data_IF_663686523614
#
_entry.id   IF_663686523614
#
_cell.length_a   1.000
_cell.length_b   1.000
_cell.length_c   1.000
_cell.angle_alpha   90.00
_cell.angle_beta   90.00
_cell.angle_gamma   90.00
#
_symmetry.space_group_name_H-M   'P 1'
#
loop_
_entity.id
_entity.type
_entity.pdbx_description
1 polymer ?
#
# COMPACT_ATOMS: atom_id res chain seq x y z
N UNK A 1 -2.76 -6.83 -27.63
CA UNK A 1 -2.71 -5.49 -27.05
C UNK A 1 -3.80 -5.46 -25.69
N UNK A 2 -3.03 -6.06 -24.97
CA UNK A 2 -4.22 -6.17 -23.33
C UNK A 2 -4.04 -4.83 -23.01
N UNK A 3 -5.34 -4.30 -22.48
CA UNK A 3 -5.60 -3.35 -21.41
C UNK A 3 -5.57 -3.83 -20.24
N UNK A 4 -3.99 -3.94 -19.46
CA UNK A 4 -3.75 -4.60 -18.12
C UNK A 4 -2.39 -3.38 -18.05
N UNK A 5 -2.77 -2.14 -17.44
CA UNK A 5 -3.78 -1.85 -16.56
C UNK A 5 -2.56 -0.99 -16.17
N UNK A 6 -2.37 0.22 -15.64
CA UNK A 6 -1.50 0.95 -14.55
C UNK A 6 -1.97 1.37 -13.66
N UNK A 7 -2.99 0.27 -13.17
CA UNK A 7 -3.71 0.41 -11.48
C UNK A 7 -3.17 -0.62 -10.83
N UNK A 8 -2.50 -0.51 -9.61
CA UNK A 8 -1.49 -1.30 -9.09
C UNK A 8 -0.67 -2.66 -9.74
N UNK A 9 0.52 -2.09 -10.24
CA UNK A 9 1.43 -2.87 -10.49
C UNK A 9 2.54 -2.77 -9.17
N UNK A 10 3.46 -3.36 -8.06
CA UNK A 10 4.26 -3.27 -7.64
C UNK A 10 5.47 -3.14 -8.05
N UNK A 11 6.33 -3.07 -7.58
CA UNK A 11 7.90 -3.18 -7.60
C UNK A 11 7.91 -4.27 -7.72
N UNK A 12 8.74 -4.86 -8.83
CA UNK A 12 9.67 -6.30 -9.09
C UNK A 12 10.81 -5.68 -9.81
N UNK A 13 12.29 -6.02 -8.69
CA UNK A 13 13.15 -6.15 -9.18
C UNK A 13 14.35 -5.48 -7.97
N UNK A 14 14.29 -6.06 -6.68
CA UNK A 14 14.90 -6.17 -5.62
C UNK A 14 14.59 -7.29 -4.73
N UNK A 15 15.23 -8.23 -5.22
CA UNK A 15 15.63 -9.76 -4.77
C UNK A 15 16.59 -10.96 -5.59
N UNK A 16 17.58 -10.27 -5.53
CA UNK A 16 18.83 -11.20 -5.83
C UNK A 16 20.25 -10.99 -5.23
N UNK A 17 20.50 -12.19 -4.39
CA UNK A 17 21.83 -11.98 -3.71
C UNK A 17 21.88 -11.89 -2.31
N UNK A 18 21.38 -12.82 -1.20
CA UNK A 18 21.94 -13.10 0.10
C UNK A 18 22.05 -14.34 0.11
N UNK A 19 22.65 -15.17 0.02
CA UNK A 19 22.75 -16.61 0.15
C UNK A 19 23.87 -17.79 -0.74
N UNK A 20 25.13 -17.73 0.15
CA UNK A 20 25.96 -18.63 0.28
C UNK A 20 27.48 -18.40 0.36
N UNK A 21 28.43 -19.13 1.27
CA UNK A 21 29.28 -19.35 1.41
C UNK A 21 30.77 -18.46 1.58
N UNK A 22 31.52 -19.11 3.03
CA UNK A 22 32.37 -18.43 3.91
C UNK A 22 33.86 -18.58 2.95
N UNK A 23 34.46 -17.82 2.71
CA UNK A 23 36.35 -17.64 2.66
C UNK A 23 36.98 -17.17 2.47
N UNK A 24 38.14 -16.60 2.35
CA UNK A 24 39.20 -15.88 2.20
C UNK A 24 39.57 -14.36 1.91
N UNK A 25 40.30 -13.92 2.63
CA UNK A 25 41.17 -13.10 2.89
C UNK A 25 42.00 -12.72 1.57
N UNK A 26 42.42 -11.51 1.24
CA UNK A 26 43.19 -11.04 0.26
C UNK A 26 42.84 -10.98 -1.04
N UNK A 27 42.19 -9.69 -1.66
CA UNK A 27 42.57 -8.87 -2.97
C UNK A 27 42.78 -7.58 -2.92
N UNK A 28 43.02 -6.99 -2.53
CA UNK A 28 43.07 -5.36 -1.77
C UNK A 28 43.85 -4.62 -3.18
N UNK A 29 44.32 -5.04 -4.29
CA UNK A 29 44.84 -4.03 -4.87
C UNK A 29 44.43 -3.84 -6.32
N UNK A 30 43.09 -4.62 -6.92
CA UNK A 30 42.34 -4.46 -8.11
C UNK A 30 41.41 -3.37 -7.96
N UNK A 31 40.70 -2.77 -6.98
CA UNK A 31 39.61 -2.11 -7.01
C UNK A 31 39.99 -0.89 -7.16
N UNK A 32 41.20 -0.49 -6.79
CA UNK A 32 41.60 1.13 -6.42
C UNK A 32 41.98 1.15 -7.98
N UNK A 33 42.50 0.23 -9.14
CA UNK A 33 42.90 1.07 -10.84
C UNK A 33 41.63 1.17 -11.11
N UNK A 34 40.29 0.46 -10.86
CA UNK A 34 39.16 0.48 -11.54
C UNK A 34 38.37 2.18 -11.31
N UNK A 35 38.64 2.38 -10.21
CA UNK A 35 38.26 3.83 -9.62
C UNK A 35 38.72 4.72 -10.20
N UNK A 36 40.20 4.59 -10.66
CA UNK A 36 41.31 5.96 -11.18
C UNK A 36 40.70 5.53 -13.04
N UNK A 37 40.20 4.82 -13.66
CA UNK A 37 39.50 4.68 -15.05
C UNK A 37 38.40 5.89 -15.51
N UNK A 38 37.32 5.42 -14.57
CA UNK A 38 35.89 6.63 -14.19
C UNK A 38 36.49 7.65 -13.85
N UNK A 39 37.35 7.99 -13.24
CA UNK A 39 37.62 9.13 -12.64
C UNK A 39 37.76 10.50 -14.23
N UNK A 40 38.60 9.93 -14.96
CA UNK A 40 39.23 10.63 -16.00
C UNK A 40 38.64 10.39 -17.11
N UNK A 41 37.49 9.10 -17.30
CA UNK A 41 36.15 9.35 -18.81
C UNK A 41 35.25 10.69 -18.03
N UNK A 42 35.20 10.74 -16.74
CA UNK A 42 34.39 11.86 -16.38
C UNK A 42 34.96 13.21 -16.51
N UNK A 43 36.44 13.35 -16.42
CA UNK A 43 36.75 14.74 -16.66
C UNK A 43 37.18 15.56 -18.52
N UNK A 44 37.03 13.99 -19.37
CA UNK A 44 36.99 14.30 -20.48
C UNK A 44 35.83 15.07 -21.26
N UNK A 45 34.71 14.01 -20.65
CA UNK A 45 32.74 14.42 -20.68
C UNK A 45 32.93 16.29 -20.34
N UNK A 46 33.42 16.27 -19.01
CA UNK A 46 33.37 17.76 -18.82
C UNK A 46 33.99 18.74 -20.14
N UNK A 47 34.95 18.48 -20.24
CA UNK A 47 35.56 19.64 -21.65
C UNK A 47 34.44 19.61 -22.66
N UNK A 48 34.13 18.58 -23.26
CA UNK A 48 33.02 18.63 -24.29
C UNK A 48 32.14 19.25 -24.10
N UNK A 49 31.46 19.28 -23.24
CA UNK A 49 29.96 20.19 -22.68
C UNK A 49 30.56 21.52 -22.72
N UNK A 50 31.66 22.07 -21.45
CA UNK A 50 32.38 23.37 -22.06
C UNK A 50 32.39 24.08 -23.12
N UNK A 51 32.32 23.24 -24.44
CA UNK A 51 32.69 24.05 -25.68
C UNK A 51 31.65 24.05 -26.41
N UNK A 52 30.58 23.48 -25.73
CA UNK A 52 29.08 23.98 -26.77
C UNK A 52 28.38 24.93 -26.14
N UNK A 53 28.76 24.95 -24.88
CA UNK A 53 27.90 26.28 -24.20
C UNK A 53 28.60 27.58 -24.46
N UNK A 54 29.60 27.47 -25.12
CA UNK A 54 30.44 28.95 -25.59
C UNK A 54 29.78 29.51 -26.89
N UNK A 55 29.49 28.45 -27.82
CA UNK A 55 29.25 28.68 -28.91
C UNK A 55 27.68 29.18 -29.09
N UNK A 56 27.08 29.02 -28.31
CA UNK A 56 25.48 29.48 -28.54
C UNK A 56 25.27 30.62 -28.07
N UNK A 57 26.31 31.57 -27.57
CA UNK A 57 26.47 32.61 -27.12
C UNK A 57 26.51 33.65 -27.44
N UNK A 58 26.98 33.32 -29.05
CA UNK A 58 27.99 34.17 -30.09
C UNK A 58 27.27 34.43 -30.94
N UNK A 59 26.16 34.01 -31.09
CA UNK A 59 24.95 33.90 -32.42
C UNK A 59 24.12 35.18 -32.16
N UNK A 60 23.84 35.74 -30.92
CA UNK A 60 22.62 36.63 -30.36
C UNK A 60 22.90 38.29 -30.05
N UNK A 61 24.28 38.50 -31.14
CA UNK A 61 24.74 39.50 -30.70
C UNK A 61 25.23 40.97 -31.98
N UNK A 62 24.60 40.22 -32.96
CA UNK A 62 24.44 40.62 -34.23
C UNK A 62 22.98 40.82 -34.87
N UNK A 63 22.35 41.44 -34.57
CA UNK A 63 21.60 42.35 -36.21
C UNK A 63 20.41 43.52 -35.12
N UNK A 64 20.43 44.84 -35.18
CA UNK A 64 19.99 45.38 -34.79
C UNK A 64 18.34 46.07 -35.55
N UNK A 65 17.99 47.15 -35.02
CA UNK A 65 16.33 47.85 -35.09
C UNK A 65 16.05 47.23 -36.41
N UNK A 66 14.71 46.76 -36.09
CA UNK A 66 14.25 46.99 -37.24
C UNK A 66 12.47 47.09 -36.79
N UNK A 67 11.64 47.99 -36.96
CA UNK A 67 10.13 47.95 -36.50
C UNK A 67 9.60 47.65 -37.56
N UNK A 68 8.70 46.03 -37.68
CA UNK A 68 7.50 45.96 -38.31
C UNK A 68 7.07 45.63 -37.72
N UNK A 69 6.16 46.49 -38.64
CA UNK A 69 4.59 46.78 -38.28
C UNK A 69 3.44 45.41 -38.95
N UNK A 70 2.70 44.84 -38.48
CA UNK A 70 2.14 43.67 -38.71
C UNK A 70 0.58 44.40 -38.99
N UNK A 71 0.76 44.51 -40.63
CA UNK A 71 -0.44 44.23 -41.17
C UNK A 71 -1.29 42.84 -41.04
N UNK A 72 -2.87 43.39 -40.70
CA UNK A 72 -3.48 42.14 -40.32
C UNK A 72 -4.49 41.73 -42.30
N UNK A 73 -3.99 40.52 -42.78
CA UNK A 73 -4.66 39.84 -43.83
C UNK A 73 -5.55 38.60 -43.50
N UNK A 74 -7.05 38.95 -43.90
CA UNK A 74 -7.82 37.69 -43.42
C UNK A 74 -7.23 36.69 -44.11
N UNK A 75 -7.01 35.85 -43.56
CA UNK A 75 -7.25 34.32 -44.22
C UNK A 75 -8.56 33.53 -43.35
N UNK A 76 -8.96 33.39 -45.19
CA UNK A 76 -10.27 32.49 -44.63
C UNK A 76 -10.54 30.85 -44.33
N UNK A 77 -11.87 30.39 -43.82
CA UNK A 77 -11.69 29.27 -42.87
C UNK A 77 -11.90 29.01 -44.40
N UNK A 78 -11.39 27.65 -44.05
CA UNK A 78 -11.30 26.50 -44.38
C UNK A 78 -11.52 25.35 -43.51
N UNK A 79 -12.87 25.01 -43.54
CA UNK A 79 -12.94 23.93 -42.61
C UNK A 79 -11.86 22.27 -42.58
N UNK A 80 -10.65 22.86 -41.75
CA UNK A 80 -10.15 21.18 -41.24
C UNK A 80 -10.39 20.91 -39.78
N UNK A 81 -11.32 19.63 -39.63
CA UNK A 81 -11.62 18.60 -38.65
C UNK A 81 -10.76 19.17 -37.39
N UNK A 82 -10.45 19.40 -36.25
CA UNK A 82 -9.76 19.55 -35.19
C UNK A 82 -8.97 18.17 -34.70
N UNK A 83 -7.47 17.72 -35.45
CA UNK A 83 -6.95 16.33 -35.24
C UNK A 83 -6.85 16.70 -33.53
N UNK A 84 -6.69 15.85 -32.85
CA UNK A 84 -6.78 15.93 -31.55
C UNK A 84 -4.92 15.94 -31.55
N UNK A 85 -4.23 16.88 -31.20
CA UNK A 85 -2.99 16.72 -30.83
C UNK A 85 -3.25 16.57 -29.55
N UNK A 86 -3.07 14.69 -29.39
CA UNK A 86 -2.35 14.20 -28.15
C UNK A 86 -1.04 14.88 -27.57
N UNK A 87 -1.11 15.52 -27.06
CA UNK A 87 0.11 15.79 -26.28
C UNK A 87 0.48 14.63 -25.72
N UNK A 88 1.78 14.29 -26.08
CA UNK A 88 2.58 13.46 -25.90
C UNK A 88 2.73 13.61 -24.34
N UNK A 89 2.84 12.32 -23.40
CA UNK A 89 3.19 12.76 -21.93
C UNK A 89 4.66 13.41 -21.72
N UNK A 90 5.03 14.24 -21.15
CA UNK A 90 6.64 14.68 -21.31
C UNK A 90 7.52 13.52 -20.47
N UNK A 91 7.10 12.23 -20.39
CA UNK A 91 7.45 11.22 -19.86
C UNK A 91 7.44 10.17 -20.27
N UNK A 92 8.56 8.95 -20.38
CA UNK A 92 8.72 7.79 -20.64
C UNK A 92 8.57 7.00 -20.20
N UNK A 93 8.10 5.57 -20.24
CA UNK A 93 8.45 4.24 -19.51
C UNK A 93 9.69 3.94 -19.13
N UNK A 94 10.08 3.57 -18.20
CA UNK A 94 11.80 3.37 -17.81
C UNK A 94 12.50 4.68 -17.97
N UNK A 95 12.02 5.79 -18.20
CA UNK A 95 12.57 6.84 -17.75
C UNK A 95 12.75 7.79 -16.63
N UNK A 96 14.24 7.63 -16.15
CA UNK A 96 14.72 8.01 -15.07
C UNK A 96 14.52 9.75 -14.82
N UNK A 97 13.81 10.10 -13.74
CA UNK A 97 13.51 11.46 -13.19
C UNK A 97 13.71 11.70 -11.66
N UNK A 98 14.35 13.34 -11.71
CA UNK A 98 14.24 13.72 -10.47
C UNK A 98 13.05 14.64 -10.23
N UNK A 99 12.40 14.56 -9.10
CA UNK A 99 11.18 15.22 -8.46
C UNK A 99 11.62 15.42 -6.88
N UNK A 100 11.26 16.85 -7.09
CA UNK A 100 10.73 17.28 -5.35
C UNK A 100 9.07 16.84 -5.59
N UNK A 101 9.01 16.52 -4.11
CA UNK A 101 7.63 15.90 -4.01
C UNK A 101 6.78 16.87 -3.02
N UNK A 102 5.40 17.89 -3.68
CA UNK A 102 4.72 18.70 -3.50
C UNK A 102 3.80 18.68 -2.31
N UNK A 103 3.16 17.15 -2.03
CA UNK A 103 2.23 16.94 -1.50
C UNK A 103 2.04 15.56 -1.53
N UNK A 104 0.69 14.46 -0.56
CA UNK A 104 0.63 13.58 -0.53
C UNK A 104 -0.64 13.39 -1.64
N UNK A 105 -1.17 11.56 -2.42
CA UNK A 105 -2.24 11.36 -2.51
C UNK A 105 -3.15 10.88 -1.39
N UNK A 106 -4.58 10.87 -1.75
CA UNK A 106 -5.78 10.36 -0.76
C UNK A 106 -5.43 9.06 -0.40
N UNK A 107 -4.11 8.12 -0.82
CA UNK A 107 -3.64 7.03 -0.31
C UNK A 107 -2.72 6.91 0.18
N UNK A 108 -1.60 7.85 0.36
CA UNK A 108 -0.39 8.40 1.16
C UNK A 108 0.14 8.57 0.12
N UNK A 109 0.53 8.38 -1.43
CA UNK A 109 1.61 8.57 -2.28
C UNK A 109 2.24 10.01 -2.60
N UNK A 110 3.56 10.57 -2.92
CA UNK A 110 3.87 11.13 -2.73
C UNK A 110 3.81 11.40 -4.65
N UNK A 111 3.54 12.99 -4.33
CA UNK A 111 3.16 13.82 -5.60
C UNK A 111 3.71 14.72 -5.99
N UNK A 112 4.96 14.77 -7.01
CA UNK A 112 6.01 15.59 -7.97
C UNK A 112 5.10 16.24 -9.28
N UNK A 113 6.00 16.68 -9.52
CA UNK A 113 5.42 17.43 -11.08
C UNK A 113 6.41 17.79 -11.71
N UNK A 114 6.84 17.37 -13.24
CA UNK A 114 7.81 17.75 -14.25
C UNK A 114 6.84 18.21 -15.53
N UNK A 115 7.44 19.21 -15.67
CA UNK A 115 7.10 20.06 -16.65
C UNK A 115 5.36 19.73 -16.50
N UNK A 116 4.49 19.71 -15.53
CA UNK A 116 3.49 20.50 -14.96
C UNK A 116 2.49 19.47 -15.09
N UNK A 117 3.13 17.96 -15.59
CA UNK A 117 2.41 17.18 -15.32
C UNK A 117 2.83 16.18 -14.24
N UNK A 118 1.56 15.42 -13.52
CA UNK A 118 1.96 14.64 -12.56
C UNK A 118 2.57 13.61 -11.91
N UNK A 119 3.57 13.63 -10.94
CA UNK A 119 3.78 11.98 -10.92
C UNK A 119 3.72 11.34 -9.61
N UNK A 120 3.28 10.55 -9.58
CA UNK A 120 2.65 9.56 -8.19
C UNK A 120 3.94 8.25 -7.94
N UNK A 121 4.25 8.65 -6.88
CA UNK A 121 5.50 7.92 -6.27
C UNK A 121 5.55 7.38 -5.06
N UNK A 122 5.07 6.71 -4.78
CA UNK A 122 4.74 5.37 -3.59
C UNK A 122 6.10 5.81 -2.75
N UNK A 123 6.19 5.83 -1.21
CA UNK A 123 6.93 5.59 -0.50
C UNK A 123 7.84 6.81 -0.26
N UNK A 124 7.53 7.91 -1.25
CA UNK A 124 8.23 9.16 -0.83
C UNK A 124 7.42 10.06 -0.01
N UNK A 125 7.78 10.91 0.11
CA UNK A 125 7.27 11.90 1.75
C UNK A 125 7.16 13.41 0.93
N UNK A 126 6.24 14.42 1.60
CA UNK A 126 6.63 16.12 1.17
C UNK A 126 7.89 17.09 1.61
N UNK A 127 8.43 17.00 0.76
CA UNK A 127 9.70 17.85 1.12
C UNK A 127 10.57 17.32 0.63
N UNK A 128 11.00 16.11 -0.11
CA UNK A 128 12.03 15.09 -0.29
C UNK A 128 12.27 15.30 -1.97
N UNK A 129 13.38 15.23 -2.10
CA UNK A 129 14.21 15.33 -3.74
C UNK A 129 14.64 13.88 -3.97
N UNK A 130 13.78 13.62 -4.68
CA UNK A 130 13.63 12.06 -5.07
C UNK A 130 14.35 11.59 -6.59
N UNK A 131 15.14 10.32 -6.68
CA UNK A 131 15.00 9.62 -8.14
C UNK A 131 13.83 8.70 -8.17
N UNK A 132 13.65 8.67 -9.29
CA UNK A 132 12.62 7.89 -9.47
C UNK A 132 12.51 7.33 -10.58
N UNK A 133 11.84 6.26 -10.87
CA UNK A 133 12.14 5.66 -12.77
C UNK A 133 10.50 5.50 -12.97
N UNK A 134 10.47 6.27 -14.08
CA UNK A 134 8.87 5.64 -14.63
C UNK A 134 8.23 4.82 -14.77
N UNK A 135 7.20 3.88 -14.30
CA UNK A 135 7.24 2.71 -14.12
C UNK A 135 5.49 2.39 -15.24
N UNK A 136 4.54 3.53 -15.41
CA UNK A 136 3.76 3.64 -16.12
C UNK A 136 2.96 4.88 -16.14
N UNK A 137 2.77 5.34 -17.63
CA UNK A 137 2.51 6.06 -17.91
C UNK A 137 0.94 6.70 -18.50
N UNK A 138 0.00 7.38 -18.29
CA UNK A 138 -1.38 7.63 -18.08
C UNK A 138 -1.91 8.82 -19.00
N UNK A 139 -2.87 9.36 -19.31
CA UNK A 139 -3.35 10.20 -20.25
C UNK A 139 -2.85 11.52 -19.40
N UNK A 140 -2.77 11.65 -18.10
CA UNK A 140 -3.01 13.19 -17.44
C UNK A 140 -1.84 12.48 -16.13
N UNK A 141 -1.45 11.39 -16.06
CA UNK A 141 -0.19 11.56 -14.71
C UNK A 141 0.74 10.21 -15.52
N UNK A 142 1.45 10.05 -14.59
CA UNK A 142 2.92 8.90 -14.42
C UNK A 142 2.38 8.70 -13.04
N UNK A 143 3.08 7.04 -12.78
CA UNK A 143 3.21 6.54 -11.73
C UNK A 143 4.88 5.69 -11.63
N UNK A 144 5.32 6.11 -10.87
CA UNK A 144 7.10 5.88 -10.55
C UNK A 144 7.58 4.93 -9.41
N UNK A 145 8.30 3.79 -9.71
CA UNK A 145 9.09 3.65 -8.63
C UNK A 145 10.39 4.49 -8.05
N UNK A 146 9.99 4.52 -6.66
CA UNK A 146 11.09 5.13 -6.05
C UNK A 146 12.49 4.22 -5.95
N UNK A 147 13.19 4.95 -6.43
CA UNK A 147 14.96 4.48 -6.52
C UNK A 147 15.68 4.74 -5.19
N UNK A 148 15.72 6.58 -5.44
CA UNK A 148 16.34 6.94 -3.54
C UNK A 148 16.12 8.08 -3.34
N UNK A 149 16.23 8.16 -2.35
CA UNK A 149 15.95 9.79 -1.42
C UNK A 149 17.39 10.36 -1.74
N UNK A 150 17.51 11.69 -2.59
CA UNK A 150 18.47 12.55 -2.42
C UNK A 150 18.32 13.48 -1.23
N UNK A 151 17.46 14.14 -0.73
CA UNK A 151 17.29 14.57 0.62
C UNK A 151 16.03 14.57 1.41
N UNK A 152 16.44 13.45 2.64
CA UNK A 152 14.90 13.41 3.30
C UNK A 152 14.19 14.05 3.62
N UNK A 153 13.21 14.13 4.16
CA UNK A 153 12.04 14.39 4.67
C UNK A 153 12.68 14.36 6.30
N UNK A 154 12.42 15.14 7.23
CA UNK A 154 12.39 15.12 8.43
C UNK A 154 11.44 14.11 9.32
N UNK A 155 10.48 14.39 8.54
CA UNK A 155 9.29 13.31 8.80
C UNK A 155 9.06 11.78 8.20
N UNK A 156 10.68 11.38 7.77
CA UNK A 156 10.63 10.27 7.40
C UNK A 156 11.09 9.69 8.31
N UNK A 157 11.19 8.40 8.80
CA UNK A 157 11.16 7.17 9.82
C UNK A 157 11.15 5.79 8.92
N UNK A 158 12.16 5.00 9.62
CA UNK A 158 12.20 3.64 9.34
C UNK A 158 10.69 2.78 9.88
N UNK A 159 10.21 1.92 8.84
CA UNK A 159 9.53 1.41 9.10
C UNK A 159 9.51 -0.01 10.17
N UNK A 160 9.14 0.34 10.93
CA UNK A 160 9.15 -0.90 12.16
C UNK A 160 9.15 -2.01 12.21
N UNK A 161 8.25 -2.29 10.70
CA UNK A 161 7.71 -3.97 10.22
C UNK A 161 8.04 -4.52 8.78
N UNK A 162 8.68 -5.49 9.02
CA UNK A 162 9.49 -5.93 8.50
C UNK A 162 8.62 -6.41 6.81
N UNK A 163 7.34 -6.55 6.80
CA UNK A 163 6.95 -6.99 6.20
C UNK A 163 5.97 -5.64 5.23
N UNK A 164 6.63 -4.33 5.88
CA UNK A 164 5.94 -3.70 4.55
C UNK A 164 6.54 -3.22 4.14
N UNK A 165 7.77 -3.59 2.94
CA UNK A 165 7.93 -3.28 1.91
C UNK A 165 7.00 -4.33 0.60
N UNK A 166 6.77 -4.91 1.05
CA UNK A 166 5.56 -6.22 0.71
C UNK A 166 4.35 -6.05 0.69
N UNK A 167 3.27 -5.45 2.28
CA UNK A 167 2.25 -5.56 2.21
C UNK A 167 1.36 -4.46 2.17
N UNK A 168 0.53 -4.41 1.75
CA UNK A 168 -0.17 -3.25 1.24
C UNK A 168 -1.00 -2.62 2.09
N UNK A 169 -0.91 -2.87 3.33
CA UNK A 169 -1.91 -2.69 4.37
C UNK A 169 -1.44 -0.99 5.25
N UNK A 170 -0.09 -1.27 5.51
CA UNK A 170 0.20 0.47 6.31
C UNK A 170 0.55 1.17 5.80
N UNK A 171 0.27 1.76 4.69
CA UNK A 171 1.19 2.58 3.41
C UNK A 171 2.05 3.72 4.71
N UNK A 172 1.36 4.21 5.50
CA UNK A 172 2.15 5.68 6.18
C UNK A 172 3.12 5.13 6.80
N UNK A 173 3.68 4.04 7.14
CA UNK A 173 4.70 3.28 8.36
C UNK A 173 5.90 4.40 8.15
N UNK A 174 6.47 4.81 6.97
CA UNK A 174 7.39 5.57 6.29
C UNK A 174 7.80 6.46 6.70
N UNK A 175 6.39 6.99 7.34
CA UNK A 175 6.16 8.86 8.29
C UNK A 175 6.44 8.70 9.80
N UNK A 176 6.99 9.89 10.16
CA UNK A 176 6.93 9.77 11.44
C UNK A 176 5.14 10.00 12.04
N UNK A 177 5.08 9.72 13.30
CA UNK A 177 3.72 9.54 13.97
C UNK A 177 2.70 11.13 13.87
N UNK A 178 3.53 11.45 14.56
CA UNK A 178 3.05 13.46 13.90
C UNK A 178 2.87 13.99 12.70
N UNK A 179 3.92 13.62 11.65
CA UNK A 179 3.92 13.81 10.74
C UNK A 179 2.45 12.83 9.80
N UNK A 180 2.05 11.25 10.16
CA UNK A 180 0.95 11.21 9.64
C UNK A 180 -0.22 11.72 9.88
N UNK A 181 0.23 12.62 11.64
CA UNK A 181 -1.02 12.94 12.31
C UNK A 181 -1.36 14.44 10.79
N UNK A 182 -0.41 14.89 11.04
CA UNK A 182 0.19 16.48 9.86
C UNK A 182 -0.75 15.96 8.58
N UNK A 183 -0.48 15.02 7.61
CA UNK A 183 -1.05 14.65 6.67
C UNK A 183 -2.14 14.33 6.65
N UNK A 184 -2.91 13.28 7.37
CA UNK A 184 -4.48 12.89 7.52
C UNK A 184 -5.23 14.30 8.01
N UNK A 185 -4.08 15.30 8.67
CA UNK A 185 -5.35 16.87 8.81
C UNK A 185 -5.24 17.43 7.44
N UNK A 186 -3.95 17.69 6.49
CA UNK A 186 -3.80 17.74 5.30
C UNK A 186 -4.59 17.92 4.28
N UNK A 187 -5.34 16.33 4.22
CA UNK A 187 -6.23 15.98 3.59
C UNK A 187 -7.57 16.18 3.24
N UNK A 188 -7.82 16.24 5.46
CA UNK A 188 -9.51 17.35 5.25
C UNK A 188 -9.69 18.21 4.89
N UNK A 189 -8.04 19.21 5.29
CA UNK A 189 -8.14 20.64 4.50
C UNK A 189 -8.44 20.90 2.98
N UNK A 190 -7.52 19.87 2.58
CA UNK A 190 -7.68 19.72 0.80
C UNK A 190 -8.67 19.61 0.07
N UNK A 191 -9.76 18.65 1.24
CA UNK A 191 -11.10 17.90 0.98
C UNK A 191 -12.43 19.16 1.25
N UNK A 192 -11.95 19.58 2.12
CA UNK A 192 -13.30 21.06 2.57
C UNK A 192 -12.54 21.73 1.56
N UNK A 193 -11.53 22.37 1.10
CA UNK A 193 -11.32 23.66 0.19
C UNK A 193 -11.62 22.89 -1.11
N UNK A 194 -10.93 22.23 -1.50
CA UNK A 194 -11.15 21.69 -2.94
C UNK A 194 -12.21 21.01 -3.54
N UNK A 195 -12.72 20.58 -2.66
CA UNK A 195 -14.28 19.71 -3.04
C UNK A 195 -15.24 20.37 -2.77
N UNK A 196 -14.76 20.84 -1.33
CA UNK A 196 -16.24 21.60 -0.73
C UNK A 196 -16.66 22.91 -1.10
N UNK A 197 -15.19 23.67 -1.37
CA UNK A 197 -15.68 25.00 -1.82
C UNK A 197 -15.71 26.25 -0.38
N UNK A 198 -14.99 25.37 0.39
CA UNK A 198 -15.01 26.41 1.85
C UNK A 198 -14.04 26.15 2.67
N UNK A 199 -13.55 27.83 2.07
CA UNK A 199 -11.96 28.06 2.38
C UNK A 199 -12.05 28.64 3.91
N UNK A 200 -13.49 28.98 4.13
CA UNK A 200 -13.23 29.71 5.90
C UNK A 200 -13.85 28.66 7.17
N UNK A 201 -13.36 27.23 7.09
CA UNK A 201 -13.99 26.25 7.70
C UNK A 201 -12.33 25.85 8.31
N UNK A 202 -12.21 26.00 9.83
CA UNK A 202 -11.06 25.75 10.91
C UNK A 202 -10.85 24.34 10.76
N UNK A 203 -9.92 23.16 10.06
CA UNK A 203 -9.95 22.41 10.40
C UNK A 203 -9.03 22.14 11.82
N UNK A 204 -9.33 21.11 12.40
CA UNK A 204 -8.75 21.57 13.32
C UNK A 204 -7.70 20.25 13.92
N UNK A 205 -6.52 20.03 14.84
CA UNK A 205 -5.60 19.09 14.54
C UNK A 205 -6.21 17.73 14.90
N UNK A 206 -5.56 16.68 14.31
CA UNK A 206 -6.30 15.39 14.50
C UNK A 206 -5.41 14.74 15.76
N UNK A 207 -6.79 14.23 16.48
CA UNK A 207 -6.36 13.72 18.01
C UNK A 207 -5.99 12.27 17.44
N UNK A 208 -4.70 12.29 18.02
CA UNK A 208 -3.95 11.22 17.89
C UNK A 208 -4.01 9.73 19.19
N UNK A 209 -3.74 8.89 19.04
CA UNK A 209 -2.95 7.35 19.80
C UNK A 209 -2.12 7.51 20.66
N UNK A 210 -1.87 7.45 21.94
CA UNK A 210 -0.62 7.19 22.86
C UNK A 210 -0.11 6.60 22.47
N UNK A 211 -0.49 5.34 21.60
CA UNK A 211 0.23 4.19 21.65
C UNK A 211 -0.81 3.30 20.45
N UNK A 212 0.06 4.02 18.94
CA UNK A 212 -0.32 3.18 17.99
C UNK A 212 -0.38 1.88 17.37
N UNK A 213 -0.21 1.51 18.51
CA UNK A 213 0.12 -0.40 18.03
C UNK A 213 -0.53 -0.92 18.81
N UNK A 214 -1.12 -2.33 17.95
CA UNK A 214 -1.82 -3.36 18.72
C UNK A 214 -3.52 -3.23 18.81
N UNK A 215 -3.96 -2.13 18.15
CA UNK A 215 -5.36 -1.60 18.37
C UNK A 215 -5.98 -2.06 17.67
N UNK A 216 -5.99 -2.89 16.67
CA UNK A 216 -6.90 -3.91 15.89
C UNK A 216 -7.52 -4.73 16.52
N UNK A 217 -9.03 -4.57 16.63
CA UNK A 217 -9.79 -5.81 17.71
C UNK A 217 -10.39 -6.26 16.15
N UNK A 218 -10.42 -6.50 15.08
CA UNK A 218 -10.37 -7.34 14.22
C UNK A 218 -9.13 -7.53 12.96
N UNK A 219 -8.90 -8.78 12.59
CA UNK A 219 -8.28 -9.17 11.57
C UNK A 219 -8.79 -10.05 10.59
N UNK A 220 -8.31 -10.01 9.46
CA UNK A 220 -9.18 -10.12 8.08
C UNK A 220 -7.61 -10.89 7.02
N UNK A 221 -7.20 -12.46 7.38
CA UNK A 221 -6.49 -12.60 6.33
C UNK A 221 -7.29 -13.72 5.40
N UNK A 222 -6.69 -13.14 3.83
CA UNK A 222 -6.74 -14.19 3.04
C UNK A 222 -5.97 -15.38 3.47
N UNK A 223 -6.13 -16.53 2.90
CA UNK A 223 -5.78 -17.83 2.91
C UNK A 223 -5.01 -18.19 1.62
N UNK A 224 -4.10 -18.76 1.22
CA UNK A 224 -3.54 -19.36 0.15
C UNK A 224 -2.57 -20.43 0.28
N UNK A 225 -2.14 -20.62 -1.16
CA UNK A 225 -1.04 -21.67 -0.81
C UNK A 225 0.29 -21.31 -1.65
N UNK A 226 0.94 -21.68 -0.56
CA UNK A 226 2.56 -21.40 -1.64
C UNK A 226 4.07 -22.18 -1.28
N UNK A 227 4.52 -22.88 -1.87
CA UNK A 227 4.89 -24.25 -2.23
C UNK A 227 4.58 -25.31 -1.56
N UNK A 228 3.17 -25.42 -2.16
CA UNK A 228 2.21 -26.65 -1.59
C UNK A 228 1.85 -26.29 0.07
N UNK A 229 2.25 -25.42 0.74
CA UNK A 229 2.15 -24.94 2.43
C UNK A 229 0.76 -23.80 2.26
N UNK A 230 -0.28 -24.05 3.22
CA UNK A 230 -1.16 -23.38 3.70
C UNK A 230 -0.81 -22.22 3.92
N UNK A 231 -0.96 -21.00 3.57
CA UNK A 231 -0.44 -19.58 4.51
C UNK A 231 -1.64 -18.87 4.23
N UNK A 232 -1.48 -17.43 5.18
CA UNK A 232 -2.32 -16.73 5.82
C UNK A 232 -1.93 -15.71 5.76
N UNK A 233 -2.19 -14.32 5.86
CA UNK A 233 -1.67 -12.98 5.82
C UNK A 233 -2.33 -12.25 5.18
N UNK A 234 -1.22 -10.44 4.67
CA UNK A 234 -1.60 -10.11 4.21
C UNK A 234 -1.60 -10.41 2.47
N UNK A 235 -2.25 -9.23 1.86
CA UNK A 235 -2.25 -9.09 0.16
C UNK A 235 -1.06 -8.30 -0.08
N UNK A 236 -0.05 -8.68 -0.55
CA UNK A 236 0.90 -8.02 -1.20
C UNK A 236 0.42 -6.70 -2.15
N UNK A 237 0.81 -5.36 -2.19
CA UNK A 237 0.18 -4.10 -2.64
C UNK A 237 -0.12 -4.14 -4.13
N UNK A 238 -1.23 -4.34 -4.20
CA UNK A 238 -1.86 -3.87 -5.69
C UNK A 238 -2.17 -5.38 -6.19
N UNK A 239 -2.11 -6.35 -5.36
CA UNK A 239 -2.10 -8.04 -6.27
C UNK A 239 -2.77 -8.86 -5.46
N UNK A 240 -3.28 -9.57 -4.99
CA UNK A 240 -4.14 -10.87 -4.80
C UNK A 240 -3.10 -11.70 -4.33
N UNK A 241 -1.81 -11.84 -4.41
CA UNK A 241 -0.67 -12.92 -4.05
C UNK A 241 -0.58 -12.38 -2.13
N UNK A 242 -0.84 -13.57 -1.43
CA UNK A 242 -0.65 -13.77 -0.17
C UNK A 242 0.48 -13.38 0.31
N UNK A 243 1.26 -12.83 1.46
CA UNK A 243 2.68 -12.78 1.73
C UNK A 243 2.15 -13.33 3.17
N UNK A 244 2.93 -14.48 3.65
CA UNK A 244 2.48 -14.63 4.77
C UNK A 244 3.02 -14.36 5.91
N UNK A 245 1.93 -14.11 6.77
CA UNK A 245 2.44 -12.58 8.24
C UNK A 245 2.23 -13.82 9.49
N UNK A 246 3.31 -14.18 10.00
CA UNK A 246 3.35 -14.56 11.25
C UNK A 246 2.91 -13.32 12.39
N UNK A 247 3.06 -12.11 12.51
CA UNK A 247 2.56 -11.32 13.34
C UNK A 247 2.41 -10.22 12.37
N UNK A 248 1.91 -9.10 13.11
CA UNK A 248 1.33 -7.60 12.68
C UNK A 248 1.43 -6.43 13.16
N UNK A 249 1.94 -6.03 13.61
CA UNK A 249 1.93 -5.11 15.01
C UNK A 249 0.92 -3.94 15.27
N UNK A 250 -0.18 -3.75 14.47
CA UNK A 250 -1.40 -2.97 14.47
C UNK A 250 -2.62 -4.25 14.84
N UNK A 251 -2.40 -5.60 15.00
CA UNK A 251 -3.16 -6.67 15.28
C UNK A 251 -2.87 -6.58 16.14
N UNK A 252 -3.79 -7.31 17.57
CA UNK A 252 -3.56 -7.83 19.05
C UNK A 252 -2.91 -9.10 18.85
N UNK A 253 -1.71 -9.43 19.91
CA UNK A 253 -0.94 -10.74 19.42
C UNK A 253 -2.08 -12.15 20.07
N UNK A 254 -3.13 -12.07 20.45
CA UNK A 254 -4.27 -12.88 20.95
C UNK A 254 -4.81 -13.14 19.71
N UNK A 255 -4.93 -12.08 18.67
CA UNK A 255 -5.95 -12.68 17.39
C UNK A 255 -4.77 -13.28 16.51
N UNK A 256 -3.54 -12.78 16.59
CA UNK A 256 -2.56 -13.62 16.01
C UNK A 256 -2.12 -14.65 16.01
N UNK A 257 -1.98 -15.58 17.84
CA UNK A 257 -1.85 -16.52 18.07
C UNK A 257 -2.94 -17.45 17.81
N UNK A 258 -4.40 -16.84 17.41
CA UNK A 258 -5.56 -17.92 17.21
C UNK A 258 -5.52 -17.94 15.66
N UNK A 259 -5.34 -17.08 14.84
CA UNK A 259 -4.78 -17.33 13.21
C UNK A 259 -3.62 -18.62 12.97
N UNK A 260 -2.52 -18.57 13.77
CA UNK A 260 -1.65 -19.13 13.90
C UNK A 260 -1.93 -20.23 14.31
N UNK A 261 -2.88 -20.88 15.16
CA UNK A 261 -3.59 -22.33 15.40
C UNK A 261 -4.49 -22.45 14.45
N UNK A 262 -5.57 -21.79 13.89
CA UNK A 262 -6.34 -22.12 12.37
C UNK A 262 -5.28 -22.25 11.58
N UNK A 263 -4.44 -21.81 11.02
CA UNK A 263 -3.58 -22.23 10.20
C UNK A 263 -2.71 -23.85 10.37
N UNK A 264 -2.52 -24.03 11.49
CA UNK A 264 -2.21 -24.97 11.72
C UNK A 264 -3.26 -26.52 11.66
N UNK A 265 -4.62 -26.21 11.95
CA UNK A 265 -5.30 -26.87 12.18
C UNK A 265 -6.10 -27.60 11.01
N UNK A 266 -5.72 -26.18 10.14
CA UNK A 266 -6.60 -26.44 8.69
C UNK A 266 -5.66 -27.14 7.85
N UNK A 267 -4.34 -27.16 8.22
CA UNK A 267 -3.63 -28.61 7.43
C UNK A 267 -3.51 -29.70 8.09
N UNK A 268 -3.73 -29.93 9.20
CA UNK A 268 -3.82 -31.20 10.16
C UNK A 268 -5.37 -31.78 9.79
N UNK A 269 -6.66 -30.60 9.37
CA UNK A 269 -7.80 -31.26 8.61
C UNK A 269 -7.87 -31.59 7.67
N UNK A 270 -6.68 -31.45 6.93
CA UNK A 270 -6.91 -31.12 4.95
C UNK A 270 -7.32 -30.23 3.99
N UNK A 271 -7.74 -29.04 5.11
CA UNK A 271 -8.16 -28.10 4.06
C UNK A 271 -7.13 -27.21 3.27
N UNK A 272 -7.39 -27.40 2.31
CA UNK A 272 -6.78 -26.12 1.37
C UNK A 272 -7.32 -25.15 1.47
N UNK A 273 -6.72 -23.94 0.74
CA UNK A 273 -6.74 -22.92 0.47
C UNK A 273 -7.54 -22.45 -0.78
N UNK A 274 -8.25 -21.33 -1.18
CA UNK A 274 -8.56 -21.49 -2.14
C UNK A 274 -8.07 -20.20 -3.14
N UNK A 275 -7.95 -20.76 -4.24
CA UNK A 275 -7.44 -20.42 -5.67
C UNK A 275 -8.08 -19.56 -6.43
N UNK A 276 -8.23 -18.40 -6.48
CA UNK A 276 -8.95 -17.50 -7.01
C UNK A 276 -9.02 -17.87 -8.64
N UNK A 277 -8.08 -18.52 -9.69
CA UNK A 277 -7.85 -18.75 -10.64
C UNK A 277 -8.87 -20.17 -11.26
N UNK A 278 -8.59 -21.13 -10.61
CA UNK A 278 -8.93 -21.83 -10.68
C UNK A 278 -10.76 -22.35 -10.17
N UNK A 279 -10.35 -21.37 -9.14
CA UNK A 279 -11.55 -21.76 -8.06
C UNK A 279 -11.97 -22.72 -7.07
N UNK A 280 -10.85 -23.27 -7.11
CA UNK A 280 -10.97 -24.57 -6.38
C UNK A 280 -10.33 -24.28 -4.48
N UNK A 281 -10.38 -24.89 -3.87
CA UNK A 281 -9.98 -25.00 -2.63
C UNK A 281 -11.32 -24.76 -1.69
N UNK A 282 -10.77 -24.91 -0.38
CA UNK A 282 -11.99 -24.94 0.39
C UNK A 282 -12.20 -23.58 1.67
N UNK A 283 -10.85 -22.62 1.83
CA UNK A 283 -10.96 -22.17 2.90
C UNK A 283 -10.09 -20.74 2.28
N UNK A 284 -10.98 -19.73 2.11
CA UNK A 284 -10.33 -18.79 1.63
C UNK A 284 -10.00 -17.34 2.34
N UNK A 285 -10.85 -17.31 3.57
CA UNK A 285 -10.38 -16.24 4.39
C UNK A 285 -10.00 -16.73 6.00
N UNK A 286 -9.73 -15.93 6.69
CA UNK A 286 -9.79 -16.03 8.46
C UNK A 286 -10.02 -15.48 9.15
N UNK A 287 -10.87 -15.10 9.64
CA UNK A 287 -11.06 -13.70 10.30
C UNK A 287 -11.46 -13.79 11.87
N UNK A 288 -10.86 -12.98 12.56
CA UNK A 288 -10.49 -13.20 14.20
C UNK A 288 -11.18 -11.95 14.48
N UNK A 289 -12.08 -11.43 15.30
CA UNK A 289 -12.99 -10.58 16.05
C UNK A 289 -12.26 -10.57 17.42
N UNK A 290 -12.21 -9.48 17.97
CA UNK A 290 -11.63 -9.50 19.32
C UNK A 290 -12.44 -8.41 20.15
N UNK A 291 -13.77 -8.79 21.36
CA UNK A 291 -13.99 -7.89 22.15
C UNK A 291 -13.31 -7.36 23.00
N UNK A 292 -13.05 -5.83 23.10
CA UNK A 292 -12.13 -5.49 23.82
C UNK A 292 -12.51 -4.95 25.36
N UNK A 293 -13.19 -4.80 25.16
CA UNK A 293 -13.94 -4.52 27.06
C UNK A 293 -14.25 -5.92 27.67
N UNK A 294 -14.65 -7.30 27.27
CA UNK A 294 -14.93 -8.13 27.53
C UNK A 294 -13.92 -9.34 27.56
N UNK A 295 -12.68 -9.46 26.37
CA UNK A 295 -11.92 -10.29 26.25
C UNK A 295 -12.58 -11.52 25.17
N UNK A 296 -13.66 -11.60 24.85
CA UNK A 296 -14.02 -12.79 23.81
C UNK A 296 -13.76 -12.71 22.71
N UNK A 297 -13.28 -13.67 22.31
CA UNK A 297 -12.75 -13.49 20.73
C UNK A 297 -13.83 -14.42 19.93
N UNK A 298 -13.78 -14.28 18.54
CA UNK A 298 -14.56 -14.72 17.46
C UNK A 298 -13.79 -15.18 16.38
N UNK A 299 -13.77 -16.85 16.07
CA UNK A 299 -13.22 -17.07 14.67
C UNK A 299 -13.87 -17.10 13.22
N UNK A 300 -13.57 -16.85 12.42
CA UNK A 300 -15.02 -16.60 11.45
C UNK A 300 -14.30 -17.65 9.99
N UNK A 301 -14.24 -19.12 9.59
CA UNK A 301 -13.84 -19.45 8.81
C UNK A 301 -14.36 -19.21 7.38
N UNK A 302 -14.14 -18.44 6.10
CA UNK A 302 -14.50 -17.86 4.95
C UNK A 302 -14.56 -19.68 4.24
N UNK A 303 -15.45 -19.89 4.09
CA UNK A 303 -15.32 -21.29 2.89
C UNK A 303 -16.22 -21.26 1.95
N UNK A 304 -15.46 -21.68 0.52
CA UNK A 304 -16.25 -21.88 -0.98
C UNK A 304 -17.12 -22.98 -0.42
N UNK A 305 -18.23 -22.91 -0.54
CA UNK A 305 -19.09 -24.07 -0.01
C UNK A 305 -19.08 -24.27 1.76
N UNK A 306 -20.67 -25.10 1.93
CA UNK A 306 -21.66 -25.49 2.78
C UNK A 306 -20.57 -26.43 3.40
N UNK A 307 -19.65 -27.42 2.90
CA UNK A 307 -19.11 -28.81 3.51
C UNK A 307 -18.52 -28.13 5.06
N UNK A 308 -18.82 -29.15 5.58
CA UNK A 308 -17.70 -29.16 7.05
C UNK A 308 -16.26 -29.15 7.01
N UNK A 309 -16.04 -28.12 7.62
CA UNK A 309 -14.18 -28.20 7.87
C UNK A 309 -13.76 -29.79 8.08
N UNK A 310 -12.77 -30.32 7.18
CA UNK A 310 -12.24 -31.14 6.72
C UNK A 310 -13.44 -32.66 7.39
N UNK A 311 -14.22 -32.39 6.94
CA UNK A 311 -15.54 -33.28 7.47
C UNK A 311 -15.85 -33.01 9.29
N UNK A 312 -15.27 -32.23 10.11
CA UNK A 312 -15.11 -32.18 11.29
C UNK A 312 -15.24 -31.40 11.55
N UNK A 313 -15.91 -30.45 11.62
CA UNK A 313 -16.25 -29.04 11.67
C UNK A 313 -16.04 -28.71 13.00
N UNK A 314 -17.26 -29.33 13.63
CA UNK A 314 -17.36 -29.19 15.33
C UNK A 314 -16.00 -29.93 16.04
N UNK A 315 -15.49 -30.78 15.69
CA UNK A 315 -14.15 -31.02 16.41
C UNK A 315 -12.68 -29.60 16.18
N UNK A 316 -12.94 -29.04 14.73
CA UNK A 316 -11.98 -28.07 14.33
C UNK A 316 -12.29 -26.72 15.08
N UNK A 317 -13.65 -26.86 15.49
CA UNK A 317 -13.86 -25.55 16.42
C UNK A 317 -13.45 -25.46 17.60
N UNK A 318 -13.75 -26.38 17.90
CA UNK A 318 -13.40 -27.21 19.96
C UNK A 318 -12.11 -26.83 19.96
N UNK A 319 -11.46 -27.50 18.84
CA UNK A 319 -9.77 -27.49 19.38
C UNK A 319 -9.38 -26.25 18.94
N UNK A 320 -9.79 -25.07 18.33
CA UNK A 320 -9.22 -23.54 18.68
C UNK A 320 -9.66 -23.16 19.95
N UNK A 321 -10.71 -23.52 20.72
CA UNK A 321 -11.45 -23.08 21.53
C UNK A 321 -10.85 -23.77 23.43
N UNK A 322 -9.80 -25.05 22.82
CA UNK A 322 -9.26 -25.61 23.58
C UNK A 322 -7.96 -24.99 23.80
N UNK A 323 -6.80 -24.52 22.58
CA UNK A 323 -5.97 -23.70 22.51
C UNK A 323 -6.06 -22.22 22.74
N UNK A 324 -7.39 -21.76 22.91
CA UNK A 324 -7.15 -20.70 22.82
C UNK A 324 -9.06 -20.25 24.03
N UNK A 325 -8.83 -19.96 25.55
CA UNK A 325 -9.98 -20.03 25.82
C UNK A 325 -10.72 -18.93 26.02
N UNK A 326 -10.25 -17.93 25.82
CA UNK A 326 -10.67 -16.44 25.06
C UNK A 326 -11.97 -16.94 23.99
N UNK A 327 -11.80 -17.73 23.25
CA UNK A 327 -12.56 -18.24 21.69
C UNK A 327 -14.02 -18.72 22.93
N UNK A 328 -14.97 -17.31 22.10
CA UNK A 328 -16.45 -18.09 22.79
C UNK A 328 -16.96 -18.36 21.59
N UNK A 329 -16.63 -18.02 20.10
CA UNK A 329 -17.35 -18.30 18.95
C UNK A 329 -16.96 -18.63 17.72
N UNK A 330 -17.04 -19.93 17.08
CA UNK A 330 -16.15 -20.50 15.82
C UNK A 330 -17.59 -20.78 15.12
N UNK A 331 -17.16 -19.44 13.80
CA UNK A 331 -17.82 -19.26 12.62
C UNK A 331 -17.60 -20.15 11.37
N UNK A 332 -18.62 -20.85 10.75
CA UNK A 332 -18.25 -21.12 8.86
C UNK A 332 -19.05 -19.76 8.13
N UNK A 333 -18.63 -19.09 7.63
CA UNK A 333 -19.21 -18.23 6.55
C UNK A 333 -18.67 -18.85 5.09
N UNK A 334 -20.44 -19.05 4.64
CA UNK A 334 -20.15 -19.85 3.60
C UNK A 334 -19.93 -18.70 1.95
N UNK A 335 -19.13 -18.62 0.93
CA UNK A 335 -19.04 -17.59 0.57
C UNK A 335 -18.82 -18.59 -0.82
N UNK A 336 -19.77 -18.73 -1.81
CA UNK A 336 -19.19 -18.87 -3.07
C UNK A 336 -19.52 -18.03 -4.76
N UNK A 337 -19.45 -16.43 -4.07
CA UNK A 337 -19.81 -15.43 -5.17
C UNK A 337 -18.51 -15.25 -5.27
N UNK A 338 -18.32 -14.78 -6.46
CA UNK A 338 -17.20 -14.10 -7.42
C UNK A 338 -17.59 -12.22 -7.10
N UNK A 339 -16.21 -12.28 -6.64
CA UNK A 339 -15.93 -11.06 -6.92
C UNK A 339 -15.15 -10.28 -5.26
N UNK A 340 -14.75 -9.01 -4.53
CA UNK A 340 -14.32 -9.05 -3.65
C UNK A 340 -14.78 -9.05 -2.33
N UNK A 341 -16.04 -9.75 -2.43
CA UNK A 341 -17.12 -9.50 -0.97
C UNK A 341 -16.47 -10.78 -0.16
N UNK A 342 -15.71 -10.81 0.60
CA UNK A 342 -15.18 -11.48 1.58
C UNK A 342 -16.33 -12.21 2.50
N UNK A 343 -17.03 -11.54 3.35
CA UNK A 343 -18.34 -12.31 4.11
C UNK A 343 -19.51 -12.74 2.67
N UNK A 344 -19.98 -14.44 2.88
CA UNK A 344 -21.17 -14.45 2.41
C UNK A 344 -22.21 -13.94 3.19
N UNK A 345 -23.74 -14.64 2.87
CA UNK A 345 -24.53 -14.87 3.63
C UNK A 345 -25.28 -15.56 4.65
N UNK A 346 -24.37 -16.68 4.84
CA UNK A 346 -24.77 -17.77 5.33
C UNK A 346 -23.71 -17.79 6.50
N UNK A 347 -24.23 -18.09 7.55
CA UNK A 347 -23.36 -18.49 9.01
C UNK A 347 -23.68 -19.58 9.63
N UNK A 348 -22.70 -20.69 9.74
CA UNK A 348 -22.94 -22.10 10.36
C UNK A 348 -22.56 -22.39 11.57
N UNK A 349 -22.60 -21.97 12.89
CA UNK A 349 -21.88 -22.43 14.29
C UNK A 349 -20.84 -23.42 14.52
N UNK A 350 -20.09 -23.81 14.04
CA UNK A 350 -18.91 -24.70 14.69
C UNK A 350 -18.69 -25.20 15.98
N UNK A 351 -18.63 -23.92 16.79
CA UNK A 351 -18.63 -24.23 18.43
C UNK A 351 -18.58 -23.07 18.81
N UNK A 352 -19.61 -23.11 20.42
CA UNK A 352 -19.82 -22.14 21.15
C UNK A 352 -21.23 -20.99 21.03
N UNK A 353 -21.19 -19.80 20.89
CA UNK A 353 -22.41 -18.91 20.36
C UNK A 353 -22.05 -18.51 19.53
N UNK A 354 -23.21 -17.92 19.08
CA UNK A 354 -23.50 -16.92 17.20
C UNK A 354 -22.59 -15.33 17.48
N UNK A 355 -22.78 -14.97 18.09
CA UNK A 355 -22.13 -13.71 18.66
C UNK A 355 -20.80 -13.83 19.97
N UNK A 356 -19.97 -13.23 19.91
CA UNK A 356 -19.22 -12.35 21.25
C UNK A 356 -19.82 -10.86 21.37
N UNK A 357 -19.72 -11.06 23.06
CA UNK A 357 -20.46 -9.62 23.59
C UNK A 357 -18.96 -8.42 23.95
N UNK A 358 -19.05 -7.13 23.41
CA UNK A 358 -17.79 -6.38 23.94
C UNK A 358 -18.91 -5.14 24.88
N UNK A 359 -17.80 -4.46 25.44
CA UNK A 359 -18.51 -3.21 26.18
C UNK A 359 -17.62 -2.19 26.08
N UNK A 360 -18.23 -0.90 25.66
CA UNK A 360 -17.68 0.11 25.45
C UNK A 360 -18.76 1.41 26.55
N UNK A 361 -18.23 2.31 27.12
CA UNK A 361 -18.49 3.28 27.87
C UNK A 361 -19.81 2.43 28.36
N UNK A 362 -19.79 2.00 28.86
CA UNK A 362 -21.14 1.16 29.93
C UNK A 362 -22.01 0.69 28.79
N UNK A 363 -21.72 0.32 27.77
CA UNK A 363 -22.72 -0.35 26.88
C UNK A 363 -22.05 -1.42 26.32
N UNK A 364 -23.51 -2.43 25.96
CA UNK A 364 -22.95 -3.70 25.62
C UNK A 364 -23.48 -3.94 24.46
N UNK A 365 -22.81 -4.70 23.69
CA UNK A 365 -22.89 -4.94 21.92
C UNK A 365 -22.36 -6.18 21.85
N UNK A 366 -23.58 -6.87 20.91
CA UNK A 366 -23.15 -8.18 20.01
C UNK A 366 -22.76 -7.99 19.02
N UNK A 367 -21.96 -8.97 18.81
CA UNK A 367 -21.00 -8.34 17.61
C UNK A 367 -21.22 -10.20 16.48
N UNK A 368 -21.45 -10.05 15.52
CA UNK A 368 -21.86 -11.16 15.06
C UNK A 368 -20.71 -11.47 14.00
N UNK A 369 -20.60 -12.59 13.13
CA UNK A 369 -19.35 -13.08 12.20
C UNK A 369 -19.21 -11.78 10.83
N UNK A 370 -20.69 -11.10 10.32
CA UNK A 370 -21.25 -10.03 9.20
C UNK A 370 -21.40 -8.87 10.08
N UNK A 371 -21.70 -8.38 11.38
CA UNK A 371 -21.95 -6.97 11.67
C UNK A 371 -20.50 -6.53 11.76
N UNK A 372 -20.67 -5.42 11.10
CA UNK A 372 -19.73 -4.25 11.24
C UNK A 372 -19.57 -3.57 12.91
N UNK A 373 -18.27 -3.78 13.11
CA UNK A 373 -17.73 -2.82 14.42
C UNK A 373 -17.14 -1.98 14.20
N UNK A 374 -16.54 -1.02 15.17
CA UNK A 374 -15.01 -0.61 15.13
C UNK A 374 -13.87 -0.92 15.13
N UNK A 375 -12.86 -1.25 14.34
CA UNK A 375 -11.89 -1.70 14.37
C UNK A 375 -10.79 -1.15 15.36
N UNK A 376 -11.00 0.04 15.96
CA UNK A 376 -9.80 0.61 17.03
C UNK A 376 -10.48 0.93 18.24
N UNK A 377 -10.97 0.39 18.83
CA UNK A 377 -12.02 0.53 20.09
C UNK A 377 -11.31 1.76 21.12
N UNK A 378 -9.78 2.08 21.15
CA UNK A 378 -9.45 2.88 21.76
C UNK A 378 -9.48 4.52 21.40
N UNK A 379 -9.66 4.32 19.98
CA UNK A 379 -9.80 5.83 19.38
C UNK A 379 -11.55 5.67 19.13
N UNK A 380 -12.06 4.86 19.00
CA UNK A 380 -13.73 4.97 18.94
C UNK A 380 -14.41 5.65 20.58
N UNK A 381 -13.79 5.61 21.57
CA UNK A 381 -14.19 5.91 22.75
C UNK A 381 -13.51 7.52 22.45
N UNK A 382 -12.72 7.87 21.89
CA UNK A 382 -12.41 9.36 21.78
C UNK A 382 -13.44 10.01 20.78
N UNK A 383 -13.74 9.18 19.75
CA UNK A 383 -14.28 10.31 18.83
C UNK A 383 -15.66 9.79 19.47
N UNK A 384 -16.38 8.71 19.99
CA UNK A 384 -17.90 9.52 20.42
C UNK A 384 -17.80 10.13 21.91
N UNK A 385 -16.69 10.43 22.73
CA UNK A 385 -17.06 11.69 23.43
C UNK A 385 -16.71 12.90 22.51
N UNK A 386 -16.30 13.09 21.39
CA UNK A 386 -16.16 14.10 20.71
C UNK A 386 -17.15 14.65 19.84
N UNK A 387 -17.95 13.09 19.17
CA UNK A 387 -19.38 14.04 18.48
C UNK A 387 -20.26 14.45 19.71
#
# INVERSE_FOLDING_TARGET
MSKEGCDFASASMVTQAVGKNAGWRTAGGHVLKALRGQRENMRKKAVVWGRIAMAKSDQHRQNGSGQVQYEAKAVEDTGARHRDLRVSAPVQVGQEVVLTIDGLSSTGEGVGRTLGFAVFVPGALVGEEIVCTVECVKKNYARAILDRVITPSPERAEPMCDLYPSCGGCQLLHLSYEGQLAAKRQRVVDAVTRIGGLDDVKVHPVIGMADPWRYRNKVQHPVGTRDDELVTGCYMGGTHEVVPTEDCHIQRQASMAIIATVRRLAREFGLSGYDEASRQGMLRHVLVKYAYGTGEAMVVLVTNGAGSPGGRGEEFGARIAQDHPEVKSVIQNVNTARGSMVLGRKNIVLWGEETITDRMEGLAFRISATSFYQVNPIQTVTLYRKA
#
